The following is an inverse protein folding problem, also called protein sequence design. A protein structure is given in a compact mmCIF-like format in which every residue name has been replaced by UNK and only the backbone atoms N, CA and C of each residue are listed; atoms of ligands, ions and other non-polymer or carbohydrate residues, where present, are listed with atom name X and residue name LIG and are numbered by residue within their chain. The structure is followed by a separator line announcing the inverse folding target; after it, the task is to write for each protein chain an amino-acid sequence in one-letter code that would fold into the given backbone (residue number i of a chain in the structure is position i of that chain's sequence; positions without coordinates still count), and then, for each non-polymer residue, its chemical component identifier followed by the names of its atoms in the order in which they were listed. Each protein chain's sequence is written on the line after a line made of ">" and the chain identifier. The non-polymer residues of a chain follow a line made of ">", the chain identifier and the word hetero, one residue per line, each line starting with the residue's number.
data_IF_812114433702
#
_entry.id   IF_812114433702
#
_cell.length_a   1.000
_cell.length_b   1.000
_cell.length_c   1.000
_cell.angle_alpha   90.00
_cell.angle_beta   90.00
_cell.angle_gamma   90.00
#
_symmetry.space_group_name_H-M   'P 1'
#
loop_
_entity.id
_entity.type
_entity.pdbx_description
1 polymer ?
#
# COMPACT_ATOMS: atom_id res chain seq x y z
N UNK A 1 18.90 70.53 -23.01
CA UNK A 1 19.58 70.74 -21.73
C UNK A 1 18.71 70.00 -21.44
N UNK A 2 18.66 68.83 -20.21
CA UNK A 2 18.66 68.09 -19.04
C UNK A 2 18.43 66.90 -19.16
N UNK A 3 19.26 66.11 -18.35
CA UNK A 3 19.91 64.68 -17.96
C UNK A 3 18.73 63.89 -17.32
N UNK A 4 19.16 62.68 -16.85
CA UNK A 4 19.54 61.46 -15.78
C UNK A 4 17.33 61.60 -15.72
N UNK A 5 17.17 60.41 -14.74
CA UNK A 5 17.76 59.37 -13.80
C UNK A 5 16.77 57.98 -14.42
N UNK A 6 17.36 56.73 -15.26
CA UNK A 6 16.62 55.11 -14.75
C UNK A 6 16.33 54.76 -13.04
N UNK A 7 15.54 54.00 -12.43
CA UNK A 7 15.57 53.10 -11.38
C UNK A 7 15.73 51.98 -12.34
N UNK A 8 16.82 50.71 -11.81
CA UNK A 8 16.78 49.74 -12.27
C UNK A 8 16.32 48.70 -10.84
N UNK A 9 14.60 48.36 -10.67
CA UNK A 9 14.21 46.82 -10.25
C UNK A 9 15.02 46.06 -9.99
N UNK A 10 15.84 45.88 -8.59
CA UNK A 10 16.40 44.74 -8.19
C UNK A 10 15.30 43.89 -7.57
N UNK A 11 14.30 42.79 -8.52
CA UNK A 11 14.04 41.88 -7.92
C UNK A 11 14.72 40.83 -7.06
N UNK A 12 14.52 40.78 -5.84
CA UNK A 12 15.19 39.50 -4.70
C UNK A 12 14.50 38.55 -5.17
N UNK A 13 14.58 37.23 -5.93
CA UNK A 13 14.40 35.64 -5.98
C UNK A 13 14.71 35.37 -5.09
N UNK A 14 13.94 35.04 -3.26
CA UNK A 14 14.57 34.05 -2.27
C UNK A 14 14.07 32.77 -2.74
N UNK A 15 14.84 32.28 -3.19
CA UNK A 15 14.94 30.61 -3.37
C UNK A 15 14.97 30.01 -2.21
N UNK A 16 13.51 29.46 -1.63
CA UNK A 16 13.69 28.72 -0.83
C UNK A 16 13.92 27.43 -0.77
N UNK A 17 15.44 26.91 -0.51
CA UNK A 17 15.91 25.56 -0.45
C UNK A 17 14.94 24.91 0.53
N UNK A 18 13.86 24.26 0.43
CA UNK A 18 13.07 23.18 1.27
C UNK A 18 14.24 22.29 1.24
N UNK A 19 15.46 21.68 1.72
CA UNK A 19 16.28 20.63 2.58
C UNK A 19 15.38 19.26 2.26
N UNK A 20 14.53 18.78 1.60
CA UNK A 20 14.13 17.48 1.62
C UNK A 20 14.99 16.73 2.30
N UNK A 21 15.18 16.67 3.18
CA UNK A 21 15.48 15.80 4.26
C UNK A 21 15.16 13.88 4.05
N UNK A 22 16.21 13.27 3.63
CA UNK A 22 15.91 11.78 2.84
C UNK A 22 15.31 11.50 4.29
N UNK A 23 14.56 11.14 4.28
CA UNK A 23 13.32 9.67 4.69
C UNK A 23 14.01 9.30 4.13
N UNK A 24 15.00 8.40 4.66
CA UNK A 24 15.08 6.93 4.50
C UNK A 24 13.89 5.46 4.32
N UNK A 25 13.33 6.27 3.35
CA UNK A 25 11.99 5.01 2.69
C UNK A 25 12.81 3.68 2.84
N UNK A 26 12.96 3.06 3.93
CA UNK A 26 12.85 1.21 3.90
C UNK A 26 11.80 1.05 2.81
N UNK A 27 12.27 0.65 1.90
CA UNK A 27 11.66 -0.06 0.84
C UNK A 27 10.83 -1.44 1.67
N UNK A 28 10.27 -1.42 2.14
CA UNK A 28 9.44 -2.91 2.56
C UNK A 28 9.30 -3.40 1.59
N UNK A 29 10.40 -4.54 1.67
CA UNK A 29 10.01 -5.38 0.50
C UNK A 29 8.93 -6.19 0.55
N UNK A 30 8.25 -7.10 -0.83
CA UNK A 30 7.04 -7.84 -0.48
C UNK A 30 7.32 -9.37 0.24
N UNK A 31 6.85 -9.85 0.64
CA UNK A 31 7.00 -10.99 1.43
C UNK A 31 6.27 -11.90 0.73
N UNK A 32 6.74 -12.85 -0.09
CA UNK A 32 6.10 -13.89 -0.57
C UNK A 32 5.77 -14.93 0.12
N UNK A 33 5.83 -14.64 1.51
CA UNK A 33 5.45 -16.15 2.69
C UNK A 33 5.79 -17.64 2.11
N UNK A 34 6.59 -17.77 1.32
CA UNK A 34 7.05 -19.03 0.86
C UNK A 34 7.26 -20.21 2.12
N UNK A 35 8.06 -19.64 3.12
CA UNK A 35 7.39 -20.57 4.22
C UNK A 35 6.51 -21.19 4.80
N UNK A 36 5.04 -20.99 4.45
CA UNK A 36 4.13 -21.33 4.94
C UNK A 36 4.02 -22.42 3.78
N UNK A 37 2.76 -23.71 4.45
CA UNK A 37 2.48 -24.93 3.77
C UNK A 37 1.79 -24.12 3.05
N UNK A 38 1.03 -25.07 1.71
CA UNK A 38 0.62 -24.79 0.31
C UNK A 38 -0.81 -24.49 0.60
N UNK A 39 -1.29 -25.15 1.61
CA UNK A 39 -2.77 -24.81 1.77
C UNK A 39 -3.05 -23.39 2.25
N UNK A 40 -2.41 -22.83 2.43
CA UNK A 40 -2.01 -21.02 3.12
C UNK A 40 -2.39 -20.12 1.53
N UNK A 41 -2.19 -21.26 0.35
CA UNK A 41 -1.76 -20.61 -1.07
C UNK A 41 -3.52 -20.24 -1.70
N UNK A 42 -3.56 -18.89 -1.82
CA UNK A 42 -4.74 -18.33 -2.37
C UNK A 42 -5.00 -18.77 -4.05
N UNK A 43 -6.29 -18.44 -4.42
CA UNK A 43 -6.19 -18.26 -6.31
C UNK A 43 -5.86 -16.92 -6.71
N UNK A 44 -5.34 -17.10 -7.58
CA UNK A 44 -5.28 -15.89 -8.18
C UNK A 44 -6.06 -15.22 -8.74
N UNK A 45 -7.25 -16.10 -9.48
CA UNK A 45 -8.26 -14.93 -10.08
C UNK A 45 -9.00 -14.75 -9.07
N UNK A 46 -9.62 -15.71 -7.43
CA UNK A 46 -10.12 -14.58 -6.85
C UNK A 46 -9.67 -13.41 -6.12
N UNK A 47 -8.04 -13.65 -5.99
CA UNK A 47 -7.40 -12.36 -5.68
C UNK A 47 -7.34 -11.17 -6.17
N UNK A 48 -7.34 -11.45 -7.36
CA UNK A 48 -7.80 -10.40 -8.63
C UNK A 48 -9.03 -9.55 -8.51
N UNK A 49 -9.88 -10.23 -8.40
CA UNK A 49 -11.33 -10.10 -8.19
C UNK A 49 -11.43 -9.31 -7.45
N UNK A 50 -10.45 -9.79 -5.92
CA UNK A 50 -10.96 -8.66 -4.67
C UNK A 50 -10.12 -7.55 -4.84
N UNK A 51 -8.75 -7.42 -5.50
CA UNK A 51 -8.11 -6.08 -5.63
C UNK A 51 -9.21 -5.22 -6.53
N UNK A 52 -9.77 -6.17 -7.69
CA UNK A 52 -10.92 -4.47 -8.28
C UNK A 52 -11.41 -4.38 -7.80
N UNK A 53 -12.39 -5.20 -7.36
CA UNK A 53 -13.61 -4.53 -5.98
C UNK A 53 -12.54 -3.44 -5.30
N UNK A 54 -11.57 -3.70 -4.36
CA UNK A 54 -10.98 -2.74 -3.63
C UNK A 54 -10.50 -1.61 -4.25
N UNK A 55 -9.90 -1.83 -5.51
CA UNK A 55 -9.84 -0.29 -6.28
C UNK A 55 -10.66 0.52 -6.61
N UNK A 56 -12.09 -0.04 -7.18
CA UNK A 56 -12.94 0.48 -7.24
C UNK A 56 -13.91 1.22 -6.37
N UNK A 57 -13.26 0.82 -5.25
CA UNK A 57 -13.72 1.82 -3.75
C UNK A 57 -13.20 3.06 -3.57
N UNK A 58 -12.22 2.80 -4.27
CA UNK A 58 -11.06 4.12 -4.24
C UNK A 58 -10.80 4.77 -3.29
N UNK A 59 -10.99 6.20 -2.56
CA UNK A 59 -10.86 6.85 -1.85
C UNK A 59 -11.24 6.18 -0.44
N UNK A 60 -12.38 5.21 0.02
CA UNK A 60 -12.84 5.06 0.93
C UNK A 60 -12.20 4.39 1.57
N UNK A 61 -11.94 4.62 3.09
CA UNK A 61 -11.43 3.99 4.18
C UNK A 61 -11.64 2.44 4.66
N UNK A 62 -10.20 1.89 4.40
CA UNK A 62 -9.94 0.18 4.58
C UNK A 62 -9.23 0.29 5.87
N UNK A 63 -9.81 0.07 6.74
CA UNK A 63 -9.16 -0.24 8.34
C UNK A 63 -8.92 -1.27 8.83
N UNK A 64 -7.48 -1.58 9.09
CA UNK A 64 -6.94 -2.95 9.74
C UNK A 64 -7.09 -2.60 11.15
N UNK A 65 -7.38 -4.01 11.70
CA UNK A 65 -6.83 -4.17 12.98
C UNK A 65 -5.88 -4.77 13.36
N UNK A 66 -5.28 -5.07 14.57
CA UNK A 66 -4.17 -6.04 15.36
C UNK A 66 -4.57 -7.36 14.63
N UNK A 67 -5.83 -7.74 14.86
CA UNK A 67 -6.12 -9.42 14.65
C UNK A 67 -6.64 -10.01 13.39
N UNK A 68 -6.12 -8.94 12.40
CA UNK A 68 -6.15 -8.61 10.83
C UNK A 68 -8.05 -8.43 10.64
N UNK A 69 -8.38 -7.59 9.27
CA UNK A 69 -9.84 -7.61 9.39
C UNK A 69 -9.94 -7.73 7.54
N UNK A 70 -11.18 -8.54 7.46
CA UNK A 70 -11.09 -9.06 5.80
C UNK A 70 -11.67 -7.89 5.27
N UNK A 71 -11.04 -7.06 3.75
CA UNK A 71 -11.39 -6.20 2.63
C UNK A 71 -12.02 -6.65 1.79
N UNK A 72 -11.87 -7.89 1.63
CA UNK A 72 -12.64 -8.94 0.36
C UNK A 72 -12.20 -10.42 0.57
N UNK A 73 -13.38 -10.99 0.17
CA UNK A 73 -13.16 -12.79 0.08
C UNK A 73 -14.00 -12.98 -0.98
N UNK A 74 -13.65 -13.95 -1.65
CA UNK A 74 -13.95 -14.81 -3.15
C UNK A 74 -13.32 -16.04 -2.57
N UNK A 75 -14.62 -16.82 -2.72
CA UNK A 75 -14.50 -17.98 -2.41
C UNK A 75 -13.13 -18.66 -0.95
N UNK A 76 -12.60 -18.87 -1.24
CA UNK A 76 -11.57 -19.49 -0.26
C UNK A 76 -10.50 -18.08 -0.09
N UNK A 77 -10.38 -17.24 -0.95
CA UNK A 77 -9.23 -16.14 -0.87
C UNK A 77 -9.89 -15.46 -0.22
N UNK A 78 -8.81 -14.60 0.45
CA UNK A 78 -9.38 -13.27 1.16
C UNK A 78 -7.65 -12.58 1.20
N UNK A 79 -8.00 -11.02 1.01
CA UNK A 79 -7.60 -10.26 0.97
C UNK A 79 -7.98 -8.96 2.77
N UNK A 80 -6.45 -9.40 3.47
CA UNK A 80 -6.82 -9.17 5.19
C UNK A 80 -6.29 -7.91 4.93
N UNK A 81 -6.00 -6.36 5.78
CA UNK A 81 -5.55 -6.15 6.33
C UNK A 81 -5.15 -5.77 7.60
N UNK A 82 -3.78 -6.07 8.17
CA UNK A 82 -3.47 -6.06 9.49
C UNK A 82 -2.47 -4.78 9.82
N UNK A 83 -2.66 -4.25 11.39
CA UNK A 83 -2.18 -3.11 11.89
C UNK A 83 -0.52 -3.84 12.56
N UNK A 84 0.09 -3.46 11.71
CA UNK A 84 1.45 -3.82 12.04
C UNK A 84 2.34 -2.47 13.24
N UNK A 85 2.90 -2.85 14.29
CA UNK A 85 3.94 -1.98 14.86
C UNK A 85 3.20 -1.17 15.57
N UNK A 86 1.85 -1.07 16.06
CA UNK A 86 0.77 -0.78 16.82
C UNK A 86 0.31 -1.46 17.65
N UNK A 87 -0.01 -0.94 19.13
CA UNK A 87 -1.06 -1.64 20.31
C UNK A 87 -1.87 -2.43 19.81
N UNK A 88 -2.31 -3.06 20.33
CA UNK A 88 -3.07 -4.25 20.10
C UNK A 88 -4.86 -3.77 20.07
N UNK A 89 -4.91 -2.33 20.82
CA UNK A 89 -6.32 -1.29 20.68
C UNK A 89 -6.25 -0.57 19.44
N UNK A 90 -5.02 -0.55 18.70
CA UNK A 90 -4.98 0.34 17.38
C UNK A 90 -5.26 -0.19 16.41
N UNK A 91 -5.80 0.53 15.66
CA UNK A 91 -6.02 0.26 13.79
C UNK A 91 -4.91 1.20 13.22
N UNK A 92 -5.02 0.49 11.81
CA UNK A 92 -4.41 1.36 11.03
C UNK A 92 -4.91 1.52 9.49
N UNK A 93 -5.00 2.84 8.94
CA UNK A 93 -6.04 2.69 7.97
C UNK A 93 -5.20 3.33 6.59
N UNK A 94 -5.78 2.77 5.55
CA UNK A 94 -5.44 3.50 4.21
C UNK A 94 -6.53 3.36 2.75
N UNK A 95 -6.92 4.73 2.22
CA UNK A 95 -7.24 3.97 0.84
C UNK A 95 -7.73 2.56 0.41
N UNK A 96 -8.90 2.02 0.08
CA UNK A 96 -8.89 0.70 -0.26
C UNK A 96 -8.00 1.03 -1.38
N UNK A 97 -7.80 2.31 -2.43
CA UNK A 97 -6.95 1.89 -3.47
C UNK A 97 -5.68 1.68 -2.98
N UNK A 98 -5.13 2.35 -2.45
CA UNK A 98 -3.71 2.04 -1.74
C UNK A 98 -3.27 0.57 -1.19
N UNK A 99 -4.54 -0.03 -0.59
CA UNK A 99 -4.59 -1.83 0.01
C UNK A 99 -4.60 -1.91 -1.15
N UNK A 100 -5.06 -1.78 -2.68
CA UNK A 100 -5.27 -2.59 -3.87
C UNK A 100 -4.10 -2.50 -4.39
N UNK A 101 -3.21 -1.05 -4.62
CA UNK A 101 -2.28 -1.37 -5.19
C UNK A 101 -0.77 -2.29 -4.12
N UNK A 102 -0.91 -1.80 -2.91
CA UNK A 102 -0.26 -2.67 -1.74
C UNK A 102 -0.61 -4.28 -2.43
N UNK A 103 -2.01 -5.11 -2.22
CA UNK A 103 -2.13 -6.36 -2.85
C UNK A 103 -1.79 -6.58 -4.51
N UNK A 104 -1.71 -5.41 -5.39
CA UNK A 104 -1.25 -5.97 -7.02
C UNK A 104 -0.10 -6.39 -6.85
N UNK A 105 0.80 -5.56 -6.13
CA UNK A 105 2.04 -5.45 -6.25
C UNK A 105 2.87 -7.13 -5.42
N UNK A 106 1.69 -8.03 -4.41
CA UNK A 106 2.38 -9.08 -4.32
C UNK A 106 1.61 -9.79 -5.05
N UNK A 107 0.58 -9.64 -6.01
CA UNK A 107 0.25 -10.56 -7.16
C UNK A 107 1.26 -10.45 -8.08
N UNK A 108 2.32 -8.94 -8.27
CA UNK A 108 2.94 -9.16 -9.51
C UNK A 108 5.17 -9.97 -9.21
N UNK A 109 5.20 -10.64 -7.60
CA UNK A 109 5.92 -10.77 -7.08
C UNK A 109 5.94 -11.90 -6.79
N UNK A 110 4.65 -12.52 -6.11
CA UNK A 110 4.41 -13.60 -6.16
C UNK A 110 3.27 -14.78 -6.29
N UNK A 111 2.79 -14.22 -7.69
CA UNK A 111 1.96 -15.37 -8.40
C UNK A 111 3.01 -16.34 -8.73
N UNK A 112 2.48 -17.73 -8.80
CA UNK A 112 3.02 -18.46 -9.06
C UNK A 112 2.44 -19.39 -10.43
N UNK A 113 3.27 -20.16 -11.07
CA UNK A 113 2.77 -20.62 -12.95
C UNK A 113 1.40 -21.94 -12.26
N UNK A 114 1.33 -22.29 -11.35
CA UNK A 114 0.17 -23.13 -10.83
C UNK A 114 -1.32 -22.64 -10.13
N UNK A 115 -1.63 -20.91 -10.61
CA UNK A 115 -2.55 -19.97 -10.43
C UNK A 115 -2.68 -19.75 -9.11
N UNK A 116 -1.80 -19.79 -8.69
CA UNK A 116 -1.80 -19.62 -6.93
C UNK A 116 -0.97 -18.50 -6.59
N UNK A 117 -1.09 -17.80 -4.96
CA UNK A 117 -0.61 -16.61 -4.71
C UNK A 117 -0.46 -16.55 -3.29
N UNK A 118 0.40 -16.35 -2.80
CA UNK A 118 0.76 -15.70 -1.14
C UNK A 118 1.36 -14.64 -1.13
N UNK A 119 0.97 -13.88 0.15
CA UNK A 119 1.95 -12.57 0.10
C UNK A 119 1.49 -11.60 1.00
N UNK A 120 2.53 -10.58 1.64
CA UNK A 120 2.08 -9.68 2.36
C UNK A 120 2.97 -8.46 1.63
N UNK A 121 2.37 -7.07 1.94
CA UNK A 121 3.40 -5.80 1.61
C UNK A 121 2.57 -4.74 2.52
N UNK A 122 2.57 -3.59 2.62
CA UNK A 122 2.21 -2.85 2.66
C UNK A 122 1.38 -2.21 1.94
N UNK A 123 0.10 -1.56 2.60
CA UNK A 123 -0.67 -0.75 1.70
C UNK A 123 0.09 0.70 1.12
N UNK A 124 0.04 1.08 -0.17
CA UNK A 124 0.69 2.26 -0.26
C UNK A 124 1.00 3.31 0.61
N UNK A 125 1.88 4.06 0.75
CA UNK A 125 1.80 5.29 1.39
C UNK A 125 1.91 5.07 3.25
N UNK A 126 1.00 3.56 3.38
CA UNK A 126 1.04 3.53 5.04
C UNK A 126 1.96 1.90 5.12
N UNK A 127 2.97 2.10 5.85
CA UNK A 127 3.45 1.01 6.37
C UNK A 127 3.26 0.28 7.48
N UNK A 128 2.21 0.96 8.28
CA UNK A 128 1.48 0.33 9.31
C UNK A 128 0.46 -0.83 9.10
N UNK A 129 -0.06 -0.52 7.47
CA UNK A 129 -1.27 -1.06 7.48
C UNK A 129 -0.99 -2.08 6.40
N UNK A 130 -0.28 -3.62 6.60
CA UNK A 130 0.04 -5.19 5.94
C UNK A 130 -0.74 -5.22 5.44
N UNK A 131 -0.65 -5.56 4.10
CA UNK A 131 -2.42 -6.55 2.79
C UNK A 131 -1.44 -7.62 2.92
N UNK A 132 -2.58 -8.76 3.52
CA UNK A 132 -2.11 -9.98 3.35
C UNK A 132 -2.86 -11.16 2.31
N UNK A 133 -2.36 -11.17 1.06
CA UNK A 133 -3.34 -12.22 0.39
C UNK A 133 -2.93 -14.03 1.31
N UNK A 134 -4.31 -14.68 1.10
CA UNK A 134 -4.35 -15.37 2.19
C UNK A 134 -5.90 -16.67 1.71
N UNK A 135 -5.29 -17.78 1.47
CA UNK A 135 -5.89 -18.94 1.87
C UNK A 135 -6.79 -18.86 3.09
N UNK A 136 -7.94 -18.99 3.03
CA UNK A 136 -8.93 -19.01 4.20
C UNK A 136 -10.05 -20.33 4.07
N UNK A 137 -10.06 -21.36 4.53
CA UNK A 137 -10.70 -22.22 4.46
C UNK A 137 -12.08 -21.99 5.18
N UNK A 138 -13.61 -22.43 4.10
CA UNK A 138 -14.80 -22.52 5.06
C UNK A 138 -15.10 -23.63 5.94
#
# INVERSE_FOLDING_TARGET
>A
MVNIITPITLLLTVASTALAVPHTLEARDVSCMDNLPGDTLANINEAVECINYLASLGGQACTGGVSGTSFCRRGNTQITGLAVGLPSDKTATASCQDVARGAGLVMDRCSRGDGKVRGQNPAWGNGHLMVDIRNVPQ
#
